data_IF_964335600509
#
_entry.id   IF_964335600509
#
_cell.length_a   1.000
_cell.length_b   1.000
_cell.length_c   1.000
_cell.angle_alpha   90.00
_cell.angle_beta   90.00
_cell.angle_gamma   90.00
#
_symmetry.space_group_name_H-M   'P 1'
#
loop_
_entity.id
_entity.type
_entity.pdbx_description
1 polymer ?
#
# COMPACT_ATOMS: atom_id res chain seq x y z
N UNK A 1 -3.14 1.39 4.72
CA UNK A 1 -2.11 1.39 4.89
C UNK A 1 -1.88 0.01 5.78
N UNK A 2 -2.22 -0.56 6.69
CA UNK A 2 -1.94 -1.73 7.54
C UNK A 2 -1.86 -3.02 6.50
N UNK A 3 -2.69 -3.27 5.48
CA UNK A 3 -2.42 -4.28 4.14
C UNK A 3 -0.91 -4.19 3.77
N UNK A 4 -0.46 -3.09 3.77
CA UNK A 4 0.99 -2.73 3.07
C UNK A 4 2.44 -2.91 4.04
N UNK A 5 1.94 -3.23 5.21
CA UNK A 5 2.83 -4.02 6.66
C UNK A 5 3.10 -5.25 6.68
N UNK A 6 4.82 -5.80 6.95
CA UNK A 6 4.60 -7.17 7.48
C UNK A 6 3.60 -7.74 8.30
N UNK A 7 3.25 -8.72 8.39
CA UNK A 7 2.89 -9.52 9.25
C UNK A 7 3.66 -9.79 10.99
N UNK A 8 4.56 -10.39 10.56
CA UNK A 8 5.81 -10.50 11.27
C UNK A 8 7.04 -10.58 10.91
N UNK A 9 8.16 -9.68 10.99
CA UNK A 9 9.22 -10.06 10.80
C UNK A 9 10.59 -9.69 11.61
N UNK A 10 10.88 -10.80 12.00
CA UNK A 10 11.85 -10.85 13.58
C UNK A 10 12.91 -9.56 13.13
N UNK A 11 13.81 -9.49 12.08
CA UNK A 11 14.68 -9.26 11.34
C UNK A 11 14.30 -7.82 11.19
N UNK A 12 13.49 -7.16 10.72
CA UNK A 12 13.09 -5.66 10.31
C UNK A 12 11.63 -5.68 11.14
N UNK A 13 11.79 -5.17 12.81
CA UNK A 13 10.45 -4.85 13.50
C UNK A 13 9.53 -4.06 13.07
N UNK A 14 10.36 -2.61 12.42
CA UNK A 14 9.63 -1.53 12.14
C UNK A 14 8.58 -1.74 10.59
N UNK A 15 8.84 -2.35 9.89
CA UNK A 15 8.36 -3.00 8.94
C UNK A 15 6.94 -3.44 9.32
N UNK A 16 6.40 -4.02 10.46
CA UNK A 16 4.91 -4.09 11.10
C UNK A 16 4.50 -2.38 11.67
N UNK A 17 5.06 -1.72 11.15
CA UNK A 17 4.38 -0.14 11.31
C UNK A 17 3.91 0.31 10.13
N UNK A 18 3.11 1.53 10.47
CA UNK A 18 3.03 2.65 9.57
C UNK A 18 3.80 3.36 10.08
N UNK A 19 5.03 4.22 9.28
CA UNK A 19 5.68 5.43 9.69
C UNK A 19 5.42 6.62 9.41
N UNK A 20 4.94 7.51 9.57
CA UNK A 20 4.56 9.06 10.03
C UNK A 20 5.80 9.75 9.59
N UNK A 21 6.09 10.48 8.21
CA UNK A 21 6.98 10.96 8.06
C UNK A 21 7.24 12.02 7.13
N UNK A 22 7.27 13.60 7.51
CA UNK A 22 6.65 14.95 6.34
C UNK A 22 5.65 14.86 5.33
N UNK A 23 4.58 14.75 6.35
CA UNK A 23 3.02 14.86 6.01
C UNK A 23 2.89 13.59 5.36
N UNK A 24 3.39 12.59 5.47
CA UNK A 24 3.34 11.15 4.30
C UNK A 24 3.36 10.10 5.36
N UNK A 25 2.07 8.72 5.18
CA UNK A 25 2.27 7.91 5.81
C UNK A 25 2.81 6.77 5.08
N UNK A 26 3.74 5.75 5.41
CA UNK A 26 5.07 4.57 4.72
C UNK A 26 4.15 3.81 5.29
N UNK A 27 4.05 2.22 4.58
CA UNK A 27 4.32 1.02 4.54
C UNK A 27 4.45 0.04 3.93
N UNK A 28 5.51 -1.07 4.62
CA UNK A 28 5.94 -1.35 3.29
C UNK A 28 6.33 -3.36 3.93
N UNK A 29 6.27 -4.45 3.26
CA UNK A 29 6.68 -5.61 3.60
C UNK A 29 7.78 -5.96 2.52
N UNK A 30 8.58 -5.34 2.18
CA UNK A 30 9.65 -5.66 1.20
C UNK A 30 9.14 -6.05 -0.01
N UNK A 31 8.22 -6.08 0.14
CA UNK A 31 7.55 -6.26 -1.73
C UNK A 31 6.69 -5.51 -2.26
N UNK A 32 6.23 -4.78 -1.71
CA UNK A 32 5.50 -3.57 -1.59
C UNK A 32 5.89 -2.39 -0.83
N UNK A 33 5.31 -0.98 -1.56
CA UNK A 33 5.44 -0.09 -0.95
C UNK A 33 4.40 1.11 -0.87
N UNK A 34 3.41 1.39 0.24
CA UNK A 34 2.68 2.51 -0.06
C UNK A 34 3.14 3.80 0.88
N UNK A 35 3.09 5.10 -0.45
CA UNK A 35 2.55 6.27 0.36
C UNK A 35 1.55 6.73 -0.02
N UNK A 36 1.05 7.30 0.91
CA UNK A 36 -0.35 8.10 1.31
C UNK A 36 0.35 9.63 1.52
N UNK A 37 -0.88 10.67 1.41
CA UNK A 37 -0.71 12.02 1.92
C UNK A 37 -1.49 11.52 3.12
N UNK A 38 -1.36 12.04 4.70
CA UNK A 38 -2.25 12.02 5.42
C UNK A 38 -3.13 12.59 5.62
N UNK A 39 -3.14 14.08 4.76
CA UNK A 39 -4.46 15.00 4.69
C UNK A 39 -5.46 14.63 3.82
N UNK A 40 -5.28 13.25 2.85
CA UNK A 40 -5.70 12.54 1.72
C UNK A 40 -6.42 12.06 2.26
N UNK A 41 -5.74 10.80 3.18
CA UNK A 41 -7.19 10.10 3.44
C UNK A 41 -7.29 9.57 5.13
N UNK A 42 -7.16 10.76 5.67
CA UNK A 42 -7.67 11.22 6.93
C UNK A 42 -7.76 12.69 7.11
N UNK A 43 -9.36 12.74 8.71
CA UNK A 43 -9.63 14.38 8.63
C UNK A 43 -8.57 15.08 9.55
N UNK A 44 -7.44 14.62 9.66
CA UNK A 44 -6.29 15.36 10.65
C UNK A 44 -5.82 16.62 10.21
N UNK A 45 -6.06 17.68 11.57
CA UNK A 45 -5.48 18.94 10.98
C UNK A 45 -3.66 18.90 10.80
N UNK A 46 -3.42 20.21 10.31
CA UNK A 46 -2.28 20.24 9.92
C UNK A 46 -0.82 19.91 11.46
N UNK A 47 -1.76 20.57 12.62
CA UNK A 47 -0.43 20.27 13.61
C UNK A 47 -0.98 18.87 14.49
N UNK A 48 -1.50 17.98 13.84
CA UNK A 48 -1.85 16.50 14.43
C UNK A 48 -1.31 15.98 13.28
N UNK A 49 -1.05 16.37 11.85
CA UNK A 49 0.09 15.62 11.24
C UNK A 49 1.21 15.91 11.61
N UNK A 50 1.40 16.61 12.33
CA UNK A 50 2.79 17.48 12.16
C UNK A 50 3.39 16.47 13.88
N UNK A 51 2.63 16.49 14.72
CA UNK A 51 3.00 15.72 16.17
C UNK A 51 2.88 13.78 15.57
N UNK A 52 2.47 13.78 14.53
CA UNK A 52 2.95 11.98 14.19
C UNK A 52 4.12 11.92 13.42
N UNK A 53 4.87 13.17 13.17
CA UNK A 53 6.14 13.14 12.63
C UNK A 53 6.90 12.17 13.37
N UNK A 54 7.70 10.96 12.38
CA UNK A 54 9.18 10.52 12.87
C UNK A 54 8.33 9.29 13.92
N UNK A 55 7.13 9.08 14.15
CA UNK A 55 6.04 8.44 14.81
C UNK A 55 5.75 6.98 14.00
N UNK A 56 6.09 5.83 15.58
CA UNK A 56 5.55 4.70 14.33
C UNK A 56 4.22 3.96 14.87
N UNK A 57 3.39 3.27 14.11
CA UNK A 57 2.42 3.08 14.88
C UNK A 57 1.84 1.15 13.83
N UNK A 58 2.01 0.96 14.94
CA UNK A 58 1.41 -1.04 14.65
C UNK A 58 0.50 -1.15 13.72
N UNK A 59 1.01 -2.01 12.88
CA UNK A 59 -0.11 -2.24 11.70
C UNK A 59 -1.36 -3.00 12.36
N UNK A 60 -1.72 -3.65 13.65
CA UNK A 60 -2.42 -4.20 14.30
C UNK A 60 -3.71 -2.93 15.35
N UNK A 61 -2.82 -1.81 15.72
CA UNK A 61 -3.14 -0.85 15.81
C UNK A 61 -4.07 -0.08 14.84
N UNK A 62 -3.24 0.35 13.80
CA UNK A 62 -3.53 1.19 12.75
C UNK A 62 -4.77 0.40 12.41
N UNK A 63 -5.50 -0.54 12.40
CA UNK A 63 -6.64 -1.43 11.96
C UNK A 63 -7.48 -1.86 12.71
N UNK A 64 -7.39 -1.37 14.02
CA UNK A 64 -8.17 -1.04 14.68
C UNK A 64 -8.52 0.49 14.54
N UNK A 65 -7.54 1.27 15.38
CA UNK A 65 -7.80 2.63 15.26
C UNK A 65 -8.91 2.88 14.14
N UNK A 66 -8.86 2.27 12.67
CA UNK A 66 -10.46 2.49 11.85
C UNK A 66 -11.78 2.12 12.07
N UNK A 67 -11.78 1.51 13.27
CA UNK A 67 -13.48 1.29 14.09
C UNK A 67 -13.75 2.83 14.89
N UNK A 68 -12.87 3.30 15.09
CA UNK A 68 -13.15 4.69 16.17
C UNK A 68 -13.56 5.95 14.68
N UNK A 69 -14.12 6.78 15.59
CA UNK A 69 -14.76 7.95 14.67
C UNK A 69 -14.58 9.38 14.90
N UNK A 70 -13.28 9.49 15.92
CA UNK A 70 -12.79 10.09 16.69
C UNK A 70 -11.44 10.11 16.89
N UNK A 71 -10.32 10.67 16.45
CA UNK A 71 -8.86 10.32 16.40
C UNK A 71 -8.08 11.91 17.51
N UNK A 72 -7.58 11.75 18.88
CA UNK A 72 -6.71 12.65 19.09
C UNK A 72 -5.24 11.97 19.02
N UNK A 73 -4.34 13.02 18.64
CA UNK A 73 -2.52 12.95 18.61
C UNK A 73 -2.32 13.28 20.01
N UNK A 74 -1.24 12.04 20.84
CA UNK A 74 -0.61 12.81 21.78
C UNK A 74 0.35 12.12 21.32
N UNK A 75 1.79 12.36 22.70
CA UNK A 75 3.17 12.58 22.61
C UNK A 75 3.43 11.32 22.32
N UNK A 76 2.84 10.43 23.36
CA UNK A 76 3.01 9.10 23.37
C UNK A 76 2.39 7.66 22.59
N UNK A 77 1.32 8.02 21.62
CA UNK A 77 0.09 7.53 21.05
C UNK A 77 -0.73 8.18 20.74
N UNK A 78 -1.78 7.27 20.39
CA UNK A 78 -3.25 8.19 19.75
C UNK A 78 -4.63 7.67 20.59
N UNK A 79 -5.15 8.50 21.15
CA UNK A 79 -6.32 8.68 21.90
C UNK A 79 -7.25 8.04 20.59
N UNK A 80 -8.18 7.09 20.88
CA UNK A 80 -9.70 6.77 20.05
C UNK A 80 -11.17 6.66 21.04
N UNK A 81 -12.00 7.47 20.32
CA UNK A 81 -13.26 6.95 20.83
C UNK A 81 -14.40 7.35 19.84
N UNK A 82 -15.10 6.07 20.55
CA UNK A 82 -16.67 5.82 19.45
C UNK A 82 -17.61 5.88 20.98
N UNK A 83 -18.94 6.43 20.74
CA UNK A 83 -19.99 6.16 21.67
C UNK A 83 -19.16 6.83 22.97
N UNK A 84 -19.33 5.84 23.76
CA UNK A 84 -18.56 5.68 25.43
C UNK A 84 -17.62 4.83 25.69
N UNK A 85 -16.49 4.01 24.08
CA UNK A 85 -16.10 3.43 24.17
C UNK A 85 -14.78 4.49 23.87
N UNK A 86 -13.62 4.16 24.86
CA UNK A 86 -12.17 5.03 24.75
C UNK A 86 -10.77 4.10 24.38
N UNK A 87 -10.26 4.12 23.76
CA UNK A 87 -8.95 3.18 23.56
C UNK A 87 -7.56 3.97 22.81
N UNK A 88 -6.46 3.85 24.06
CA UNK A 88 -4.95 4.58 23.58
C UNK A 88 -4.11 3.48 23.35
N UNK A 89 -3.47 3.71 21.64
CA UNK A 89 -2.86 2.96 21.13
C UNK A 89 -1.24 3.64 21.19
N UNK A 90 -0.34 2.75 21.80
CA UNK A 90 0.84 3.69 21.65
C UNK A 90 1.64 3.54 20.81
N UNK A 91 2.53 4.65 20.85
CA UNK A 91 3.63 4.37 19.35
C UNK A 91 5.06 3.63 19.86
N UNK A 92 5.05 2.55 18.91
CA UNK A 92 6.57 2.06 18.74
C UNK A 92 7.63 2.83 18.93
N UNK A 93 8.70 2.21 19.36
CA UNK A 93 10.31 2.94 19.36
C UNK A 93 11.06 1.85 18.71
N UNK A 94 11.29 2.73 17.92
CA UNK A 94 12.79 2.19 16.60
C UNK A 94 13.65 3.60 16.28
N UNK A 95 14.82 2.82 16.15
CA UNK A 95 15.67 3.80 15.99
C UNK A 95 15.57 3.98 14.24
N UNK A 96 14.77 3.75 12.88
CA UNK A 96 14.89 4.35 12.27
C UNK A 96 14.04 3.16 11.31
N UNK A 97 13.33 3.66 10.22
CA UNK A 97 12.99 2.89 9.44
C UNK A 97 13.44 3.34 8.06
N UNK A 98 13.52 2.08 7.80
CA UNK A 98 14.03 1.90 5.97
C UNK A 98 13.79 3.23 4.80
N UNK A 99 15.05 3.84 4.30
CA UNK A 99 14.87 4.95 3.35
C UNK A 99 14.00 4.82 2.40
N UNK A 100 12.40 5.18 2.67
CA UNK A 100 11.20 4.54 2.06
C UNK A 100 10.87 5.82 0.55
N UNK A 101 11.40 7.01 1.00
CA UNK A 101 11.44 7.99 0.18
C UNK A 101 12.85 7.78 -0.85
N UNK A 102 13.75 6.96 -0.06
CA UNK A 102 14.88 7.02 -1.34
C UNK A 102 14.31 5.92 -2.57
N UNK A 103 14.03 4.61 -1.70
CA UNK A 103 13.42 4.12 -2.78
C UNK A 103 12.06 3.87 -3.77
N UNK A 104 11.31 4.93 -2.94
CA UNK A 104 10.40 5.27 -4.11
C UNK A 104 11.31 6.26 -5.42
N UNK A 105 11.83 6.98 -5.21
CA UNK A 105 12.40 8.46 -5.32
C UNK A 105 13.01 7.55 -6.69
N UNK A 106 14.17 6.72 -6.59
CA UNK A 106 15.09 5.33 -7.15
C UNK A 106 14.27 5.11 -8.09
N UNK A 107 13.35 3.98 -7.69
CA UNK A 107 11.85 4.19 -9.20
C UNK A 107 11.19 5.00 -9.95
N UNK A 108 10.96 5.46 -9.47
CA UNK A 108 9.88 7.19 -10.34
C UNK A 108 10.97 7.44 -11.48
N UNK A 109 12.48 7.59 -11.15
CA UNK A 109 13.65 8.01 -11.84
C UNK A 109 14.09 7.04 -12.35
N UNK A 110 13.64 6.00 -12.15
CA UNK A 110 14.47 4.95 -13.18
C UNK A 110 13.59 5.39 -14.50
N UNK A 111 14.59 5.28 -15.76
CA UNK A 111 14.11 5.27 -17.00
C UNK A 111 13.55 4.13 -17.19
N UNK A 112 12.46 4.61 -18.26
CA UNK A 112 11.73 3.91 -18.29
C UNK A 112 12.48 2.91 -19.65
N UNK A 113 11.91 1.33 -19.64
CA UNK A 113 12.69 0.45 -20.68
C UNK A 113 11.51 1.33 -21.72
N UNK A 114 11.95 1.02 -23.72
CA UNK A 114 11.26 0.76 -24.26
C UNK A 114 9.92 0.18 -24.41
N UNK A 115 9.65 -0.85 -23.55
CA UNK A 115 8.63 -1.17 -23.25
C UNK A 115 7.10 -0.50 -22.92
N UNK A 116 6.11 -0.73 -23.62
CA UNK A 116 5.12 0.75 -24.05
C UNK A 116 4.15 0.50 -22.17
N UNK A 117 3.82 1.52 -22.03
CA UNK A 117 3.32 1.58 -20.80
C UNK A 117 2.09 1.20 -20.53
N UNK A 118 1.06 0.53 -19.72
CA UNK A 118 0.10 0.05 -19.73
C UNK A 118 -0.99 0.57 -18.47
N UNK A 119 -1.67 0.97 -18.55
CA UNK A 119 -2.64 1.05 -17.48
C UNK A 119 -4.12 0.55 -17.30
N UNK A 120 -4.55 0.75 -16.29
CA UNK A 120 -5.49 -1.01 -15.85
C UNK A 120 -6.14 0.02 -14.20
N UNK A 121 -7.57 -0.86 -14.19
CA UNK A 121 -8.27 -0.18 -12.98
C UNK A 121 -8.01 -1.74 -11.65
N UNK A 122 -7.25 -0.89 -10.86
CA UNK A 122 -6.72 -1.81 -9.53
C UNK A 122 -8.18 -2.43 -9.13
N UNK A 123 -9.67 -1.99 -9.22
CA UNK A 123 -11.12 -2.98 -8.56
C UNK A 123 -10.84 -4.14 -9.65
N UNK A 124 -10.71 -4.25 -11.02
CA UNK A 124 -10.77 -5.11 -12.12
C UNK A 124 -9.80 -6.05 -11.72
N UNK A 125 -8.39 -6.00 -11.71
CA UNK A 125 -7.56 -6.84 -11.42
C UNK A 125 -7.75 -7.55 -10.32
N UNK A 126 -8.27 -7.21 -9.11
CA UNK A 126 -8.62 -7.24 -8.02
C UNK A 126 -9.56 -8.56 -7.64
N UNK A 127 -10.66 -8.13 -9.05
CA UNK A 127 -11.64 -8.87 -8.84
C UNK A 127 -11.54 -10.39 -10.29
N UNK A 128 -10.52 -10.03 -11.07
CA UNK A 128 -9.97 -10.86 -11.62
C UNK A 128 -9.43 -12.19 -10.89
N UNK A 129 -8.13 -11.62 -10.14
CA UNK A 129 -7.57 -12.23 -9.32
C UNK A 129 -8.35 -13.01 -8.62
N UNK A 130 -9.53 -12.54 -7.92
CA UNK A 130 -10.31 -13.34 -7.06
C UNK A 130 -11.32 -14.07 -8.14
N UNK A 131 -11.43 -14.19 -9.23
CA UNK A 131 -11.95 -14.93 -10.29
C UNK A 131 -11.62 -16.49 -10.54
N UNK A 132 -10.09 -16.66 -10.84
CA UNK A 132 -9.24 -17.20 -11.44
C UNK A 132 -8.96 -18.25 -10.02
N UNK A 133 -8.68 -19.29 -10.67
CA UNK A 133 -8.21 -20.54 -9.71
C UNK A 133 -6.57 -20.89 -9.89
N UNK A 134 -6.37 -20.81 -8.37
CA UNK A 134 -4.85 -20.77 -8.19
C UNK A 134 -4.37 -19.89 -8.55
N UNK A 135 -4.22 -18.12 -8.85
CA UNK A 135 -3.71 -17.18 -9.18
C UNK A 135 -2.81 -15.86 -8.05
N UNK A 136 -2.68 -16.68 -6.99
CA UNK A 136 -1.78 -15.66 -6.26
C UNK A 136 -0.50 -15.67 -7.11
N UNK A 137 0.09 -16.10 -7.91
CA UNK A 137 0.90 -15.87 -8.31
C UNK A 137 0.86 -16.21 -10.50
N UNK A 138 1.08 -15.34 -11.49
CA UNK A 138 0.35 -15.50 -12.47
C UNK A 138 1.74 -14.74 -13.22
N UNK A 139 1.65 -15.32 -14.93
CA UNK A 139 2.86 -14.59 -15.68
C UNK A 139 1.82 -13.78 -16.46
N UNK A 140 2.50 -12.68 -16.46
CA UNK A 140 1.46 -11.46 -17.39
C UNK A 140 2.08 -11.36 -18.82
N UNK A 141 1.20 -11.83 -19.62
CA UNK A 141 1.72 -11.71 -21.20
C UNK A 141 1.07 -10.03 -21.56
N UNK A 142 1.92 -9.51 -22.13
CA UNK A 142 1.68 -8.29 -22.94
C UNK A 142 1.50 -8.40 -24.48
N UNK A 143 0.28 -7.62 -24.54
CA UNK A 143 0.13 -8.36 -26.57
C UNK A 143 0.36 -6.53 -27.37
N UNK A 144 0.03 -5.39 -26.35
CA UNK A 144 0.38 -3.94 -26.68
C UNK A 144 0.04 -3.27 -25.83
N UNK A 145 -0.17 -2.14 -25.62
CA UNK A 145 -0.59 -1.05 -25.01
C UNK A 145 -2.52 -0.92 -24.52
N UNK A 146 -2.95 -1.07 -25.56
CA UNK A 146 -4.14 -0.81 -25.78
C UNK A 146 -4.69 -2.61 -25.97
N UNK A 147 -4.25 -3.67 -25.80
CA UNK A 147 -4.16 -4.60 -26.30
C UNK A 147 -4.58 -5.49 -24.67
N UNK A 148 -5.21 -6.87 -24.71
CA UNK A 148 -5.62 -7.81 -23.75
C UNK A 148 -4.39 -8.43 -23.21
N UNK A 149 -4.30 -8.20 -22.10
CA UNK A 149 -3.40 -9.19 -21.35
C UNK A 149 -3.54 -10.06 -20.83
N UNK A 150 -2.73 -11.36 -21.04
CA UNK A 150 -3.47 -13.09 -20.52
C UNK A 150 -2.60 -12.83 -19.38
N UNK A 151 -3.70 -13.55 -18.28
CA UNK A 151 -2.63 -13.83 -17.24
C UNK A 151 -2.61 -15.47 -16.75
N UNK A 152 -2.23 -16.27 -17.25
CA UNK A 152 -2.02 -17.86 -16.71
C UNK A 152 -1.19 -17.94 -15.30
N UNK A 153 -1.83 -18.83 -15.11
CA UNK A 153 -1.39 -19.38 -13.40
C UNK A 153 0.47 -19.54 -13.46
N UNK A 154 1.48 -19.74 -12.37
CA UNK A 154 2.02 -20.40 -12.33
C UNK A 154 2.50 -21.26 -11.80
N UNK A 155 1.52 -22.55 -11.13
CA UNK A 155 1.26 -23.41 -11.02
C UNK A 155 0.96 -24.43 -11.48
N UNK A 156 2.19 -25.69 -11.36
CA UNK A 156 2.12 -26.84 -12.26
C UNK A 156 0.69 -27.52 -12.45
N UNK A 157 0.54 -27.94 -13.76
CA UNK A 157 -0.69 -28.25 -14.14
C UNK A 157 -2.58 -27.12 -13.71
N UNK A 158 -1.88 -26.08 -13.64
CA UNK A 158 -3.20 -25.10 -13.67
C UNK A 158 -3.35 -24.77 -14.92
N UNK A 159 -4.72 -24.86 -15.53
CA UNK A 159 -5.39 -23.99 -16.92
C UNK A 159 -6.15 -23.31 -16.86
N UNK A 160 -6.34 -22.07 -15.92
CA UNK A 160 -6.83 -21.13 -15.17
C UNK A 160 -5.99 -20.65 -16.03
N UNK A 161 -6.95 -19.29 -16.86
CA UNK A 161 -6.57 -18.09 -17.70
C UNK A 161 -7.63 -16.88 -17.47
N UNK A 162 -7.04 -15.84 -17.31
CA UNK A 162 -7.00 -14.43 -16.76
C UNK A 162 -7.14 -13.95 -18.49
N UNK A 163 -8.18 -12.89 -18.42
CA UNK A 163 -7.73 -11.62 -19.42
C UNK A 163 -8.15 -10.37 -18.78
N UNK A 164 -7.44 -9.43 -19.05
CA UNK A 164 -7.65 -8.08 -18.48
C UNK A 164 -7.67 -6.84 -19.72
N UNK A 165 -8.83 -6.45 -20.12
CA UNK A 165 -8.77 -5.00 -21.17
C UNK A 165 -7.69 -4.21 -20.51
N UNK A 166 -7.14 -2.99 -20.85
CA UNK A 166 -6.32 -2.31 -20.30
C UNK A 166 -7.14 -0.54 -20.60
N UNK A 167 -7.13 0.34 -19.05
CA UNK A 167 -7.33 1.63 -19.73
C UNK A 167 -6.67 2.00 -20.72
N UNK A 168 -7.63 2.80 -21.75
CA UNK A 168 -7.29 3.32 -22.79
C UNK A 168 -6.60 4.46 -22.58
N UNK A 169 -5.20 4.14 -23.41
CA UNK A 169 -4.88 5.21 -23.78
C UNK A 169 -4.43 6.27 -25.37
N UNK A 170 -4.90 7.24 -24.88
CA UNK A 170 -4.76 8.19 -26.63
C UNK A 170 -3.64 8.15 -27.31
N UNK A 171 -2.64 7.90 -26.31
CA UNK A 171 -0.86 8.16 -26.34
C UNK A 171 -0.62 6.74 -27.49
N UNK A 172 -1.60 6.22 -28.52
CA UNK A 172 -0.98 5.40 -29.78
C UNK A 172 -2.29 5.34 -30.66
N UNK A 173 -2.39 6.37 -31.39
CA UNK A 173 -2.85 6.16 -32.93
C UNK A 173 -1.00 5.76 -33.47
N UNK A 174 -1.04 4.46 -33.16
CA UNK A 174 -0.74 3.53 -34.80
C UNK A 174 -0.63 2.02 -35.16
#
# INVERSE_FOLDING_TARGET
MHLACSGYSPTRPEMCCIYFRNGFAYASDGHILAKNRISEISGLEDHEITALDGKFLHADFYKDMLKYDNIMIAEDGIECSKDNDKVFFYFSTFDKYPDAEKVLQEALNTQTTPLPQVRFDMKIIQRLNKSLFESDKCVATFKGTNKVIVFDSMMEGVSSVGLLMPCYSEDTEE
#
